data_IF_031972838212
#
_entry.id   IF_031972838212
#
_cell.length_a   1.000
_cell.length_b   1.000
_cell.length_c   1.000
_cell.angle_alpha   90.00
_cell.angle_beta   90.00
_cell.angle_gamma   90.00
#
_symmetry.space_group_name_H-M   'P 1'
#
loop_
_entity.id
_entity.type
_entity.pdbx_description
1 polymer ?
#
# COMPACT_ATOMS: atom_id res chain seq x y z
N UNK A 1 11.91 32.20 6.21
CA UNK A 1 12.18 31.26 5.69
C UNK A 1 12.57 29.49 5.92
N UNK A 2 12.97 29.33 7.23
CA UNK A 2 13.41 28.21 7.83
C UNK A 2 11.91 27.15 7.51
N UNK A 3 11.03 28.08 8.31
CA UNK A 3 9.73 27.05 8.74
C UNK A 3 9.24 26.77 7.79
N UNK A 4 8.95 27.00 6.38
CA UNK A 4 8.42 27.01 5.39
C UNK A 4 9.06 25.45 4.79
N UNK A 5 10.23 25.69 4.96
CA UNK A 5 11.53 24.34 4.92
C UNK A 5 11.36 22.97 5.47
N UNK A 6 10.84 23.62 6.37
CA UNK A 6 10.70 22.36 7.82
C UNK A 6 9.05 21.95 7.08
N UNK A 7 8.36 22.77 6.57
CA UNK A 7 7.07 21.95 7.01
C UNK A 7 6.89 21.50 5.55
N UNK A 8 7.94 21.70 4.89
CA UNK A 8 7.90 21.34 3.05
C UNK A 8 9.10 19.73 3.08
N UNK A 9 9.60 19.57 4.23
CA UNK A 9 10.63 18.43 4.87
C UNK A 9 10.08 17.45 5.72
N UNK A 10 8.94 17.87 6.84
CA UNK A 10 7.69 17.50 7.08
C UNK A 10 6.60 16.52 6.53
N UNK A 11 6.48 17.27 5.45
CA UNK A 11 4.97 17.06 4.38
C UNK A 11 5.55 15.49 3.56
N UNK A 12 7.34 16.04 3.20
CA UNK A 12 7.82 15.06 2.40
C UNK A 12 8.46 13.63 2.87
N UNK A 13 8.50 14.07 4.24
CA UNK A 13 8.57 12.79 4.94
C UNK A 13 7.50 11.76 5.29
N UNK A 14 6.68 12.44 5.74
CA UNK A 14 4.93 11.81 5.52
C UNK A 14 4.45 11.28 4.45
N UNK A 15 4.70 11.55 2.96
CA UNK A 15 4.32 11.25 2.14
C UNK A 15 5.19 10.47 1.77
N UNK A 16 6.60 10.17 2.03
CA UNK A 16 8.01 9.04 1.83
C UNK A 16 7.59 7.84 2.78
N UNK A 17 7.33 8.25 4.35
CA UNK A 17 7.00 7.21 4.96
C UNK A 17 5.75 7.11 4.58
N UNK A 18 4.65 7.02 3.95
CA UNK A 18 3.76 6.75 2.93
C UNK A 18 3.29 6.54 1.81
N UNK A 19 4.74 6.85 1.15
CA UNK A 19 4.84 6.07 0.17
C UNK A 19 5.25 4.83 -0.13
N UNK A 20 6.32 4.51 0.34
CA UNK A 20 6.62 2.98 0.59
C UNK A 20 4.87 1.98 1.05
N UNK A 21 4.12 2.44 1.74
CA UNK A 21 3.32 1.99 1.64
C UNK A 21 1.74 2.09 0.21
N UNK A 22 1.84 3.53 -0.26
CA UNK A 22 1.19 3.72 -2.04
C UNK A 22 2.36 1.94 -3.01
N UNK A 23 3.58 2.30 -2.37
CA UNK A 23 4.55 1.48 -3.21
C UNK A 23 3.81 -0.23 -3.22
N UNK A 24 3.81 -0.54 -2.34
CA UNK A 24 2.94 -1.97 -1.66
C UNK A 24 1.77 -2.07 -2.51
N UNK A 25 0.64 -1.07 -2.34
CA UNK A 25 -0.19 -1.47 -2.88
C UNK A 25 -0.22 -1.20 -4.35
N UNK A 26 0.40 -0.30 -5.25
CA UNK A 26 0.80 -0.37 -6.46
C UNK A 26 1.25 -1.98 -6.92
N UNK A 27 2.07 -2.08 -6.64
CA UNK A 27 3.00 -3.74 -6.44
C UNK A 27 2.34 -4.83 -6.09
N UNK A 28 1.26 -4.79 -5.18
CA UNK A 28 0.17 -5.50 -5.36
C UNK A 28 -1.02 -5.64 -6.16
N UNK A 29 -1.76 -4.58 -6.67
CA UNK A 29 -2.56 -4.51 -7.73
C UNK A 29 -1.70 -4.97 -8.76
N UNK A 30 -0.54 -4.55 -9.26
CA UNK A 30 -0.18 -5.12 -10.22
C UNK A 30 0.56 -6.83 -10.53
N UNK A 31 0.74 -7.34 -8.89
CA UNK A 31 0.69 -8.78 -9.32
C UNK A 31 -1.15 -9.46 -9.29
N UNK A 32 -1.66 -8.71 -9.08
CA UNK A 32 -2.98 -9.32 -8.70
C UNK A 32 -3.89 -9.08 -10.37
N UNK A 33 -3.52 -8.12 -10.83
CA UNK A 33 -3.33 -8.10 -12.06
C UNK A 33 -3.15 -8.60 -13.02
N UNK A 34 -1.94 -9.30 -13.15
CA UNK A 34 -1.17 -10.45 -13.47
C UNK A 34 -1.39 -11.44 -13.45
N UNK A 35 -1.39 -12.02 -12.43
CA UNK A 35 -1.84 -13.60 -11.38
C UNK A 35 -3.14 -13.98 -11.51
N UNK A 36 -4.01 -12.75 -11.22
CA UNK A 36 -5.53 -13.62 -11.58
C UNK A 36 -6.26 -14.23 -13.02
N UNK A 37 -6.18 -13.34 -14.07
CA UNK A 37 -6.26 -13.67 -14.93
C UNK A 37 -5.49 -14.97 -15.37
N UNK A 38 -4.03 -15.69 -15.03
CA UNK A 38 -3.10 -16.70 -15.28
C UNK A 38 -3.97 -17.91 -14.19
N UNK A 39 -4.37 -17.41 -13.29
CA UNK A 39 -4.92 -18.82 -12.23
C UNK A 39 -6.46 -19.05 -12.66
N UNK A 40 -7.43 -17.82 -13.18
CA UNK A 40 -8.48 -19.02 -13.94
C UNK A 40 -9.76 -18.70 -12.66
N UNK A 41 -9.50 -18.31 -11.41
CA UNK A 41 -9.79 -18.78 -10.21
C UNK A 41 -11.80 -18.53 -9.63
N UNK A 42 -12.19 -18.10 -10.98
CA UNK A 42 -13.73 -18.05 -10.94
C UNK A 42 -13.62 -16.98 -10.13
N UNK A 43 -14.58 -15.70 -10.87
CA UNK A 43 -15.35 -14.57 -10.19
C UNK A 43 -15.07 -14.15 -8.88
N UNK A 44 -15.62 -15.27 -7.99
CA UNK A 44 -15.35 -14.56 -6.28
C UNK A 44 -14.22 -14.71 -6.12
N UNK A 45 -13.27 -15.57 -6.12
CA UNK A 45 -12.36 -15.72 -5.61
C UNK A 45 -11.21 -14.47 -6.05
N UNK A 46 -11.36 -13.64 -7.17
CA UNK A 46 -10.51 -12.73 -7.30
C UNK A 46 -10.84 -11.75 -6.30
N UNK A 47 -12.10 -11.31 -6.23
CA UNK A 47 -12.14 -10.36 -5.68
C UNK A 47 -12.27 -10.34 -3.87
N UNK A 48 -11.80 -11.89 -3.27
CA UNK A 48 -11.18 -12.06 -1.86
C UNK A 48 -10.31 -11.81 -1.95
N UNK A 49 -9.07 -12.31 -3.20
CA UNK A 49 -7.91 -12.05 -3.19
C UNK A 49 -7.59 -11.19 -2.92
N UNK A 50 -8.10 -9.86 -3.62
CA UNK A 50 -7.44 -8.61 -3.88
C UNK A 50 -8.19 -7.74 -2.65
N UNK A 51 -9.44 -8.48 -1.93
CA UNK A 51 -9.87 -7.43 -0.74
C UNK A 51 -8.66 -8.10 0.76
N UNK A 52 -8.28 -9.38 0.65
CA UNK A 52 -7.77 -9.60 1.40
C UNK A 52 -5.89 -9.49 1.79
N UNK A 53 -5.81 -9.06 0.27
CA UNK A 53 -4.26 -8.72 0.12
C UNK A 53 -4.37 -6.77 0.49
N UNK A 54 -4.72 -6.38 -0.06
CA UNK A 54 -5.27 -4.76 0.38
C UNK A 54 -5.62 -5.05 1.93
N UNK A 55 -6.14 -5.48 3.02
CA UNK A 55 -6.58 -5.98 3.89
C UNK A 55 -5.24 -5.87 4.71
N UNK A 56 -4.45 -6.59 4.33
CA UNK A 56 -3.03 -7.30 4.52
C UNK A 56 -2.26 -5.91 4.29
N UNK A 57 -1.70 -5.46 3.95
CA UNK A 57 -0.91 -4.49 3.88
C UNK A 57 -1.20 -3.20 3.95
N UNK A 58 -2.72 -3.01 4.71
CA UNK A 58 -2.68 -1.76 5.67
C UNK A 58 -2.82 -2.36 7.29
N UNK A 59 -2.83 -3.63 7.09
CA UNK A 59 -2.56 -4.33 8.55
C UNK A 59 -1.32 -3.59 9.09
N UNK A 60 -0.66 -4.59 8.24
CA UNK A 60 1.25 -4.72 8.03
C UNK A 60 1.23 -3.18 8.14
N UNK A 61 0.70 -1.72 7.29
CA UNK A 61 1.44 -0.01 7.58
C UNK A 61 0.75 0.00 8.65
N UNK A 62 -0.58 0.22 9.47
CA UNK A 62 -1.56 -0.07 10.63
C UNK A 62 -0.39 -0.48 11.99
N UNK A 63 0.65 -1.50 11.70
CA UNK A 63 0.98 -2.30 12.55
C UNK A 63 2.67 -1.68 12.89
N UNK A 64 3.12 -1.63 11.09
CA UNK A 64 4.50 -0.87 11.76
C UNK A 64 4.42 0.51 12.26
N UNK A 65 3.44 1.61 11.82
CA UNK A 65 3.07 2.50 12.36
C UNK A 65 3.16 2.70 13.74
N UNK A 66 1.90 1.75 14.34
CA UNK A 66 1.93 1.87 15.89
C UNK A 66 3.06 1.23 16.80
N UNK A 67 4.42 0.37 15.62
CA UNK A 67 5.31 0.39 16.45
C UNK A 67 6.69 0.99 16.52
N UNK A 68 6.62 2.11 16.17
CA UNK A 68 7.48 3.26 16.15
C UNK A 68 6.92 4.19 16.57
#
# INVERSE_FOLDING_TARGET
MRWLRTIISELWGLFVDDGRYALSIVAWLLLAWLALPLLHLGGGWNAIILCVGLLAILLESAWRRARR
#
